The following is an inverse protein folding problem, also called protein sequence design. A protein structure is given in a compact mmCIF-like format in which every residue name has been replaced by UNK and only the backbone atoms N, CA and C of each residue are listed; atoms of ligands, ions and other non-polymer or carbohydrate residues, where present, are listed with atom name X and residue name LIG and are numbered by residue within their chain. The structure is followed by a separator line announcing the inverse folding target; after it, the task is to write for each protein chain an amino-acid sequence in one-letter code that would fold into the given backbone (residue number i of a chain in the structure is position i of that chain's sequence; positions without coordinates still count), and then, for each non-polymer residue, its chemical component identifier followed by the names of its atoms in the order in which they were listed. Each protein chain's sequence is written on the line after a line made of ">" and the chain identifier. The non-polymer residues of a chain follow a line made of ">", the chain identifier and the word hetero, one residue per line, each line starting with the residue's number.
data_IF_463320608270
#
_entry.id   IF_463320608270
#
_cell.length_a   1.000
_cell.length_b   1.000
_cell.length_c   1.000
_cell.angle_alpha   90.00
_cell.angle_beta   90.00
_cell.angle_gamma   90.00
#
_symmetry.space_group_name_H-M   'P 1'
#
loop_
_entity.id
_entity.type
_entity.pdbx_description
1 polymer ?
#
# COMPACT_ATOMS: atom_id res chain seq x y z
N UNK A 1 22.81 6.32 50.63
CA UNK A 1 21.63 7.46 51.12
C UNK A 1 20.73 6.79 51.49
N UNK A 2 20.04 7.04 52.55
CA UNK A 2 18.72 6.24 52.75
C UNK A 2 17.94 6.95 52.45
N UNK A 3 16.52 6.27 52.02
CA UNK A 3 15.52 6.53 51.02
C UNK A 3 14.64 6.35 52.47
N UNK A 4 13.88 7.59 53.24
CA UNK A 4 13.32 8.01 53.93
C UNK A 4 12.02 7.83 53.68
N UNK A 5 10.97 7.19 54.42
CA UNK A 5 9.80 6.25 54.21
C UNK A 5 8.79 8.23 53.54
N UNK A 6 8.06 7.95 52.77
CA UNK A 6 7.28 9.28 52.41
C UNK A 6 6.05 9.42 52.78
N UNK A 7 5.52 8.41 54.26
CA UNK A 7 4.15 8.87 55.20
C UNK A 7 5.17 9.76 56.68
N UNK A 8 5.85 9.75 56.65
CA UNK A 8 6.74 10.49 58.23
C UNK A 8 7.52 11.54 57.67
N UNK A 9 7.45 12.00 58.67
CA UNK A 9 8.22 13.47 59.10
C UNK A 9 9.66 13.16 59.29
N UNK A 10 10.11 14.64 59.22
CA UNK A 10 11.70 14.42 59.18
C UNK A 10 12.47 13.90 60.76
N UNK A 11 11.30 14.30 61.59
CA UNK A 11 11.31 13.69 63.22
C UNK A 11 10.89 12.18 62.88
N UNK A 12 10.60 11.91 62.26
CA UNK A 12 10.00 10.37 62.07
C UNK A 12 8.40 10.02 62.73
N UNK A 13 7.76 11.11 63.03
CA UNK A 13 5.98 11.47 63.40
C UNK A 13 5.22 11.27 62.09
N UNK A 14 4.39 10.25 62.59
CA UNK A 14 3.42 10.09 61.57
C UNK A 14 3.00 11.92 60.79
N UNK A 15 2.49 12.25 59.04
CA UNK A 15 2.62 13.13 58.91
C UNK A 15 1.19 13.05 58.46
N UNK A 16 0.51 14.76 58.86
CA UNK A 16 -0.59 15.32 58.57
C UNK A 16 -1.41 14.80 57.43
N UNK A 17 -2.73 13.94 57.06
CA UNK A 17 -3.36 13.62 55.61
C UNK A 17 -3.47 14.89 54.85
N UNK A 18 -3.60 16.06 55.40
CA UNK A 18 -3.84 17.06 54.62
C UNK A 18 -2.35 17.45 53.55
N UNK A 19 -1.49 17.41 54.61
CA UNK A 19 0.17 17.38 54.45
C UNK A 19 0.80 16.36 53.22
N UNK A 20 0.20 15.17 53.48
CA UNK A 20 0.16 14.42 52.37
C UNK A 20 0.09 14.53 51.65
N UNK A 21 -1.34 15.03 50.81
CA UNK A 21 -2.48 14.90 50.00
C UNK A 21 -1.40 16.29 49.14
N UNK A 22 -0.81 17.42 50.05
CA UNK A 22 -0.18 18.47 49.57
C UNK A 22 1.51 18.14 48.70
N UNK A 23 2.17 17.06 49.78
CA UNK A 23 2.97 16.80 49.22
C UNK A 23 3.31 15.86 48.20
N UNK A 24 2.37 14.69 48.03
CA UNK A 24 1.71 14.43 46.61
C UNK A 24 1.34 14.98 45.40
N UNK A 25 0.45 15.79 45.44
CA UNK A 25 0.14 17.16 44.50
C UNK A 25 1.61 17.93 44.03
N UNK A 26 2.26 18.46 44.92
CA UNK A 26 4.01 19.07 44.55
C UNK A 26 4.59 17.84 43.90
N UNK A 27 4.81 16.68 44.42
CA UNK A 27 5.65 16.03 43.37
C UNK A 27 5.01 15.52 42.05
N UNK A 28 3.67 15.39 41.84
CA UNK A 28 3.14 15.60 40.74
C UNK A 28 3.54 16.41 39.77
N UNK A 29 3.36 17.52 39.75
CA UNK A 29 3.80 18.51 39.93
C UNK A 29 5.56 18.94 39.05
N UNK A 30 6.00 18.67 40.29
CA UNK A 30 7.77 18.41 39.88
C UNK A 30 7.54 17.48 39.04
N UNK A 31 7.22 16.37 38.49
CA UNK A 31 7.35 15.39 37.85
C UNK A 31 6.72 15.80 36.36
N UNK A 32 5.80 16.23 36.47
CA UNK A 32 5.66 17.15 34.74
C UNK A 32 6.32 18.54 35.09
N UNK A 33 6.65 19.05 35.70
CA UNK A 33 8.08 20.01 34.97
C UNK A 33 9.17 19.42 34.52
N UNK A 34 9.70 18.75 35.36
CA UNK A 34 10.81 17.88 34.86
C UNK A 34 10.65 16.92 33.41
N UNK A 35 9.40 16.62 32.90
CA UNK A 35 9.25 16.03 31.97
C UNK A 35 9.23 17.53 31.16
N UNK A 36 8.80 18.38 30.88
CA UNK A 36 8.64 19.69 30.12
C UNK A 36 10.05 19.97 30.31
N UNK A 37 11.03 20.23 30.99
CA UNK A 37 12.28 20.30 31.11
C UNK A 37 13.05 19.68 30.02
N UNK A 38 12.96 17.98 29.96
CA UNK A 38 13.46 17.15 29.43
C UNK A 38 13.08 17.28 27.67
N UNK A 39 11.96 17.75 27.23
CA UNK A 39 10.99 17.98 26.13
C UNK A 39 11.72 19.17 25.19
N UNK A 40 11.87 20.53 26.23
CA UNK A 40 12.13 21.36 26.11
C UNK A 40 13.46 21.74 25.71
N UNK A 41 14.43 20.80 26.01
CA UNK A 41 16.16 20.31 26.65
C UNK A 41 16.41 19.74 25.12
N UNK A 42 15.78 18.29 24.94
CA UNK A 42 15.59 17.73 23.56
C UNK A 42 15.06 18.64 22.38
N UNK A 43 14.02 19.11 22.31
CA UNK A 43 13.33 19.83 21.37
C UNK A 43 14.23 21.47 20.59
N UNK A 44 15.19 21.68 22.17
CA UNK A 44 16.40 23.31 21.36
C UNK A 44 17.20 22.49 20.71
N UNK A 45 17.75 21.38 21.81
CA UNK A 45 18.96 20.23 20.76
C UNK A 45 18.72 19.91 19.95
N UNK A 46 17.83 19.36 19.10
CA UNK A 46 17.44 19.27 17.83
C UNK A 46 17.48 20.19 16.66
N UNK A 47 17.25 21.36 17.03
CA UNK A 47 17.44 22.51 16.17
C UNK A 47 19.02 23.04 16.30
N UNK A 48 19.84 22.87 17.21
CA UNK A 48 21.06 23.52 17.26
C UNK A 48 22.06 22.44 15.76
N UNK A 49 22.91 23.61 15.40
CA UNK A 49 24.37 22.90 14.99
C UNK A 49 25.17 21.98 15.45
N UNK A 50 25.59 20.78 15.53
CA UNK A 50 26.32 19.66 15.83
C UNK A 50 27.89 20.79 16.02
N UNK A 51 28.31 21.56 15.25
CA UNK A 51 29.88 21.97 14.94
C UNK A 51 30.30 22.80 16.40
N UNK A 52 29.35 23.77 16.64
CA UNK A 52 30.04 24.23 18.01
C UNK A 52 30.40 23.32 19.32
N UNK A 53 29.75 22.39 19.16
CA UNK A 53 30.25 20.93 20.41
C UNK A 53 31.69 20.53 20.23
N UNK A 54 32.33 20.17 18.60
CA UNK A 54 33.17 19.82 17.91
C UNK A 54 34.36 21.00 18.43
N UNK A 55 33.84 21.83 18.17
CA UNK A 55 34.89 23.28 18.30
C UNK A 55 34.93 23.40 19.93
N UNK A 56 34.44 23.02 20.48
CA UNK A 56 34.13 23.59 22.42
C UNK A 56 35.03 22.24 22.71
N UNK A 57 35.29 20.98 22.15
CA UNK A 57 35.88 19.95 22.57
C UNK A 57 37.31 20.06 21.94
N UNK A 58 37.75 20.77 21.00
CA UNK A 58 39.09 21.44 20.50
C UNK A 58 39.62 22.32 21.39
N UNK A 59 39.06 23.20 22.03
CA UNK A 59 39.03 24.32 23.04
C UNK A 59 39.75 23.47 24.27
N UNK A 60 38.89 22.86 24.45
CA UNK A 60 39.43 21.80 25.83
C UNK A 60 40.68 21.50 25.69
N UNK A 61 40.96 20.85 24.59
CA UNK A 61 42.18 19.98 24.39
C UNK A 61 43.30 21.11 24.28
N UNK A 62 43.66 21.96 23.03
CA UNK A 62 44.15 23.30 22.88
C UNK A 62 44.45 23.93 24.16
N UNK A 63 43.39 24.05 25.60
CA UNK A 63 43.99 24.05 26.92
C UNK A 63 44.46 23.46 28.11
N UNK A 64 44.37 22.01 27.58
CA UNK A 64 45.16 21.44 27.80
C UNK A 64 46.22 20.65 27.61
N UNK A 65 46.19 20.78 26.44
CA UNK A 65 48.01 20.72 25.80
C UNK A 65 49.19 21.49 24.87
N UNK A 66 48.69 22.80 26.00
CA UNK A 66 49.30 23.99 25.94
C UNK A 66 50.69 23.96 25.91
N UNK A 67 51.70 24.02 25.50
CA UNK A 67 52.93 23.86 25.60
C UNK A 67 53.50 24.69 26.61
N UNK A 68 52.69 25.93 26.67
CA UNK A 68 53.37 27.64 26.91
C UNK A 68 52.78 28.24 28.26
N UNK A 69 51.23 27.53 28.28
CA UNK A 69 50.89 27.85 29.70
C UNK A 69 49.99 26.42 30.05
N UNK A 70 50.45 26.14 31.67
CA UNK A 70 49.84 25.74 32.36
C UNK A 70 48.31 25.60 32.13
N UNK A 71 47.36 24.61 32.55
CA UNK A 71 46.08 24.46 32.50
C UNK A 71 45.50 24.94 33.42
N UNK A 72 44.21 26.14 33.21
CA UNK A 72 44.27 26.92 34.16
C UNK A 72 42.99 25.86 35.16
N UNK A 73 42.37 24.88 34.81
CA UNK A 73 41.21 23.69 34.98
C UNK A 73 42.17 22.94 35.65
N UNK A 74 41.51 22.12 36.81
CA UNK A 74 41.84 20.98 37.21
C UNK A 74 41.63 19.90 36.09
N UNK A 75 42.30 18.48 35.94
CA UNK A 75 42.13 17.65 34.83
C UNK A 75 41.09 16.75 35.20
N UNK A 76 40.74 16.51 36.49
CA UNK A 76 39.23 15.80 36.42
C UNK A 76 38.13 16.76 36.06
N UNK A 77 38.33 18.13 36.17
CA UNK A 77 37.49 19.19 35.59
C UNK A 77 37.47 18.97 33.64
N UNK A 78 38.50 19.00 33.55
CA UNK A 78 38.42 18.89 31.87
C UNK A 78 37.96 17.52 31.34
N UNK A 79 38.01 16.18 32.04
CA UNK A 79 37.69 15.30 31.85
C UNK A 79 35.85 15.20 32.10
N UNK A 80 35.69 15.87 32.78
CA UNK A 80 34.20 15.71 33.43
C UNK A 80 33.38 16.96 31.87
N UNK A 81 34.22 17.86 31.81
CA UNK A 81 33.56 18.95 30.73
C UNK A 81 33.37 18.05 29.27
N UNK A 82 34.53 17.45 28.99
CA UNK A 82 34.36 17.08 27.53
C UNK A 82 33.78 15.77 27.57
N UNK A 83 33.86 14.61 28.90
CA UNK A 83 32.27 13.63 28.70
C UNK A 83 31.13 14.28 28.75
N UNK A 84 30.87 15.73 29.33
CA UNK A 84 29.59 16.38 28.97
C UNK A 84 29.43 16.79 27.37
N UNK A 85 30.04 17.08 26.73
CA UNK A 85 30.13 17.51 25.64
C UNK A 85 30.31 16.64 24.53
N UNK A 86 30.82 15.18 25.05
CA UNK A 86 30.70 13.81 24.06
C UNK A 86 29.42 13.15 24.14
N UNK A 87 28.47 13.08 25.08
CA UNK A 87 26.92 12.78 25.94
C UNK A 87 26.31 13.73 25.06
N UNK A 88 26.33 15.13 24.83
CA UNK A 88 25.61 15.75 24.12
C UNK A 88 25.48 15.35 22.40
N UNK A 89 27.07 15.32 22.19
CA UNK A 89 27.66 14.97 20.41
C UNK A 89 26.74 13.56 20.05
N UNK A 90 26.74 12.83 21.16
CA UNK A 90 26.10 11.59 21.05
C UNK A 90 25.00 11.31 20.97
N UNK A 91 24.03 11.87 22.07
CA UNK A 91 22.64 12.38 21.63
C UNK A 91 22.07 13.02 19.99
N UNK A 92 23.43 13.98 19.57
CA UNK A 92 22.88 14.30 17.96
C UNK A 92 22.55 13.54 17.34
N UNK A 93 24.10 12.31 17.37
CA UNK A 93 24.08 11.32 16.46
C UNK A 93 23.08 10.19 16.43
N UNK A 94 22.51 9.78 17.43
CA UNK A 94 21.61 9.13 17.25
C UNK A 94 20.33 9.60 17.23
N UNK A 95 19.87 11.10 17.32
CA UNK A 95 18.87 11.73 16.98
C UNK A 95 18.45 11.48 15.37
N UNK A 96 20.05 11.64 14.64
CA UNK A 96 20.00 11.92 13.15
C UNK A 96 19.83 10.45 12.38
N UNK A 97 20.67 9.73 13.05
CA UNK A 97 20.41 8.14 12.67
C UNK A 97 18.47 7.57 12.55
N UNK A 98 17.72 8.36 13.65
CA UNK A 98 16.22 8.08 14.29
C UNK A 98 15.82 9.06 12.53
N UNK A 99 15.90 10.21 12.20
CA UNK A 99 15.66 11.09 11.06
C UNK A 99 15.82 9.76 9.97
N UNK A 100 17.12 9.34 9.82
CA UNK A 100 17.42 8.66 8.57
C UNK A 100 16.53 7.41 8.34
N UNK A 101 16.42 6.35 9.92
CA UNK A 101 15.35 4.97 9.69
C UNK A 101 14.37 5.49 9.35
N UNK A 102 13.64 6.99 9.48
CA UNK A 102 12.31 7.05 9.51
C UNK A 102 12.19 7.80 8.04
N UNK A 103 13.07 7.87 7.65
CA UNK A 103 12.95 8.66 5.88
C UNK A 103 13.01 7.36 5.17
N UNK A 104 14.30 6.07 5.57
CA UNK A 104 14.03 4.86 4.86
C UNK A 104 12.64 4.40 4.73
N UNK A 105 12.04 4.15 6.22
CA UNK A 105 10.93 3.57 6.16
C UNK A 105 9.59 4.18 5.66
N UNK A 106 9.74 5.75 5.55
CA UNK A 106 8.76 6.61 4.78
C UNK A 106 8.93 6.01 3.23
N UNK A 107 10.33 6.08 2.47
CA UNK A 107 10.79 5.38 1.52
C UNK A 107 10.08 4.15 0.44
N UNK A 108 10.45 2.67 2.10
CA UNK A 108 9.98 1.80 1.56
C UNK A 108 8.66 1.80 1.25
N UNK A 109 7.70 2.50 2.42
CA UNK A 109 6.45 2.13 2.19
C UNK A 109 5.77 3.00 0.84
N UNK A 110 6.48 3.96 0.00
CA UNK A 110 6.61 4.54 -0.91
C UNK A 110 6.68 3.25 -2.33
N UNK A 111 7.35 3.03 -2.03
CA UNK A 111 8.13 2.43 -2.96
C UNK A 111 7.05 0.75 -3.02
N UNK A 112 6.93 0.04 -1.55
CA UNK A 112 5.82 -0.70 -1.79
C UNK A 112 4.25 -0.68 -2.34
N UNK A 113 4.67 1.04 -2.10
CA UNK A 113 2.62 1.42 -2.36
C UNK A 113 2.43 1.31 -4.34
N UNK A 114 4.25 2.02 -4.75
CA UNK A 114 4.19 2.12 -6.35
C UNK A 114 4.33 0.71 -6.91
N UNK A 115 4.67 -0.23 -6.29
CA UNK A 115 4.75 -1.66 -6.68
C UNK A 115 3.06 -2.01 -6.53
N UNK A 116 2.71 -2.64 -5.44
CA UNK A 116 1.33 -2.80 -5.43
C UNK A 116 0.60 -2.43 -6.41
N UNK A 117 0.42 -0.73 -6.98
CA UNK A 117 -0.19 -0.11 -7.76
C UNK A 117 -0.12 -0.38 -9.55
N UNK A 118 1.22 -0.79 -9.83
CA UNK A 118 1.99 -1.59 -10.75
C UNK A 118 1.74 -2.65 -10.85
N UNK A 119 2.00 -3.30 -10.08
CA UNK A 119 1.19 -4.97 -10.56
C UNK A 119 -0.35 -4.79 -10.42
N UNK A 120 -1.70 -4.18 -9.70
CA UNK A 120 -2.42 -4.00 -9.83
C UNK A 120 -2.86 -3.98 -11.26
N UNK A 121 -2.57 -3.27 -12.36
CA UNK A 121 -2.54 -2.26 -13.39
C UNK A 121 -1.96 -3.63 -14.16
N UNK A 122 -0.61 -4.34 -13.79
CA UNK A 122 -0.21 -5.45 -14.63
C UNK A 122 -1.71 -6.12 -14.44
N UNK A 123 -1.73 -7.34 -13.38
CA UNK A 123 -2.95 -7.59 -13.36
C UNK A 123 -4.35 -7.41 -13.97
N UNK A 124 -4.84 -6.40 -13.85
CA UNK A 124 -5.91 -5.75 -15.03
C UNK A 124 -5.82 -5.69 -16.32
N UNK A 125 -4.18 -5.36 -16.50
CA UNK A 125 -4.42 -5.54 -18.10
C UNK A 125 -3.86 -6.85 -18.56
N UNK A 126 -3.86 -7.85 -18.07
CA UNK A 126 -3.64 -9.46 -18.28
C UNK A 126 -4.89 -10.39 -17.88
N UNK A 127 -5.80 -9.86 -16.69
CA UNK A 127 -6.77 -10.41 -16.79
C UNK A 127 -8.34 -10.40 -17.59
N UNK A 128 -7.92 -8.57 -17.93
CA UNK A 128 -8.85 -8.05 -18.98
C UNK A 128 -8.21 -8.06 -20.74
N UNK A 129 -8.11 -9.68 -21.12
CA UNK A 129 -7.46 -9.25 -22.57
C UNK A 129 -8.31 -8.35 -23.27
N UNK A 130 -7.77 -7.02 -24.01
CA UNK A 130 -8.44 -6.38 -24.26
C UNK A 130 -9.79 -6.55 -25.02
N UNK A 131 -11.01 -5.38 -25.30
CA UNK A 131 -12.17 -5.85 -25.44
C UNK A 131 -12.22 -6.28 -26.96
N UNK A 132 -11.18 -5.92 -27.58
CA UNK A 132 -11.13 -6.65 -29.15
C UNK A 132 -11.99 -7.98 -29.13
N UNK A 133 -11.20 -9.01 -28.13
CA UNK A 133 -12.58 -10.35 -28.44
C UNK A 133 -14.19 -10.22 -28.58
N UNK A 134 -14.26 -9.48 -27.33
CA UNK A 134 -15.79 -8.95 -27.10
C UNK A 134 -16.48 -8.57 -28.27
N UNK A 135 -15.54 -7.29 -28.45
CA UNK A 135 -15.99 -6.55 -30.08
C UNK A 135 -16.13 -7.13 -30.84
N UNK A 136 -15.43 -7.94 -31.27
CA UNK A 136 -14.70 -8.80 -32.49
C UNK A 136 -15.97 -9.59 -32.58
N UNK A 137 -16.67 -10.51 -31.17
CA UNK A 137 -17.94 -11.55 -31.21
C UNK A 137 -19.36 -10.54 -31.50
N UNK A 138 -19.40 -9.31 -31.16
CA UNK A 138 -20.12 -8.73 -30.96
C UNK A 138 -20.91 -7.67 -32.74
N UNK A 139 -19.51 -7.71 -33.34
CA UNK A 139 -19.64 -7.17 -34.82
C UNK A 139 -20.08 -8.70 -35.83
N UNK A 140 -19.53 -10.14 -35.28
CA UNK A 140 -19.84 -11.23 -36.10
C UNK A 140 -21.34 -11.22 -35.74
N UNK A 141 -21.96 -11.55 -34.53
CA UNK A 141 -23.42 -11.26 -34.34
C UNK A 141 -24.20 -9.94 -35.32
N UNK A 142 -23.35 -9.24 -35.15
CA UNK A 142 -24.30 -8.01 -35.73
C UNK A 142 -24.47 -8.46 -37.37
N UNK A 143 -23.21 -8.47 -38.02
CA UNK A 143 -23.29 -8.87 -39.28
C UNK A 143 -24.10 -10.50 -39.99
N UNK A 144 -23.80 -11.36 -38.95
CA UNK A 144 -24.91 -12.33 -39.22
C UNK A 144 -26.14 -11.83 -38.89
N UNK A 145 -26.91 -11.70 -37.80
CA UNK A 145 -28.08 -10.81 -38.02
C UNK A 145 -28.62 -10.43 -39.25
N UNK A 146 -28.18 -9.30 -39.65
CA UNK A 146 -28.20 -8.12 -40.74
C UNK A 146 -27.86 -9.17 -42.18
N UNK A 147 -27.62 -10.63 -42.21
CA UNK A 147 -27.27 -11.18 -43.43
C UNK A 147 -28.82 -12.46 -43.50
N UNK A 148 -28.72 -12.57 -42.16
CA UNK A 148 -30.97 -12.85 -41.84
C UNK A 148 -31.66 -12.44 -42.37
N UNK A 149 -31.66 -10.61 -41.97
CA UNK A 149 -32.99 -9.94 -42.16
C UNK A 149 -32.29 -9.80 -44.00
N UNK A 150 -31.71 -9.81 -44.65
CA UNK A 150 -31.40 -9.64 -46.01
C UNK A 150 -31.93 -10.60 -46.82
N UNK A 151 -31.51 -11.51 -46.11
CA UNK A 151 -31.88 -12.86 -47.21
C UNK A 151 -33.64 -13.40 -47.15
N UNK A 152 -34.47 -13.05 -45.75
CA UNK A 152 -35.63 -12.61 -45.74
C UNK A 152 -35.96 -11.77 -46.27
N UNK A 153 -35.58 -10.87 -46.41
CA UNK A 153 -36.14 -9.07 -47.29
C UNK A 153 -36.22 -9.61 -48.73
N UNK A 154 -35.09 -10.74 -49.47
CA UNK A 154 -35.02 -11.06 -50.97
C UNK A 154 -36.15 -12.18 -50.61
N UNK A 155 -35.98 -13.65 -50.17
CA UNK A 155 -37.22 -14.37 -50.33
C UNK A 155 -38.35 -13.67 -50.26
N UNK A 156 -39.11 -12.73 -49.35
CA UNK A 156 -40.52 -11.94 -49.87
C UNK A 156 -40.55 -11.33 -50.64
N UNK A 157 -39.21 -10.32 -51.41
CA UNK A 157 -39.66 -9.93 -52.75
C UNK A 157 -39.88 -10.99 -53.89
N UNK A 158 -38.99 -11.79 -53.76
CA UNK A 158 -39.57 -12.79 -54.84
C UNK A 158 -41.10 -13.74 -54.40
N UNK A 159 -41.53 -13.65 -53.65
CA UNK A 159 -42.54 -13.75 -53.28
C UNK A 159 -43.87 -13.01 -53.75
N UNK A 160 -43.50 -11.63 -53.49
CA UNK A 160 -44.76 -11.11 -54.01
C UNK A 160 -44.29 -10.97 -55.62
N UNK A 161 -43.38 -10.96 -55.97
CA UNK A 161 -43.33 -10.95 -57.61
C UNK A 161 -44.08 -12.64 -58.58
N UNK A 162 -44.70 -13.16 -57.27
CA UNK A 162 -44.97 -14.49 -57.98
C UNK A 162 -46.68 -14.72 -57.65
N UNK A 163 -47.00 -13.20 -56.68
CA UNK A 163 -48.46 -13.22 -56.62
C UNK A 163 -49.12 -12.25 -58.13
N UNK A 164 -48.40 -12.00 -58.95
CA UNK A 164 -49.13 -11.56 -59.97
C UNK A 164 -49.26 -13.14 -61.58
N UNK A 165 -48.74 -14.09 -61.44
CA UNK A 165 -48.44 -15.16 -62.28
C UNK A 165 -49.83 -15.80 -61.88
N UNK A 166 -50.59 -16.53 -63.38
CA UNK A 166 -51.23 -17.51 -63.72
C UNK A 166 -50.64 -18.44 -63.17
N UNK A 167 -52.01 -19.39 -62.56
CA UNK A 167 -51.41 -20.94 -62.02
C UNK A 167 -50.92 -22.00 -62.75
N UNK A 168 -51.27 -21.58 -64.24
CA UNK A 168 -50.76 -22.11 -65.52
C UNK A 168 -48.82 -22.48 -65.33
N UNK A 169 -48.08 -20.91 -65.15
CA UNK A 169 -47.16 -20.89 -65.15
C UNK A 169 -46.06 -21.59 -63.92
N UNK A 170 -46.50 -21.41 -62.72
CA UNK A 170 -46.10 -22.01 -61.10
C UNK A 170 -45.67 -23.46 -61.48
N UNK A 171 -46.19 -23.99 -62.05
CA UNK A 171 -45.93 -25.43 -62.21
C UNK A 171 -44.37 -26.23 -63.34
N UNK A 172 -44.73 -25.28 -64.45
CA UNK A 172 -43.24 -25.28 -65.22
C UNK A 172 -42.03 -24.71 -64.46
N UNK A 173 -41.97 -23.76 -63.55
CA UNK A 173 -40.83 -23.24 -62.91
C UNK A 173 -40.37 -23.83 -61.81
N UNK A 174 -41.35 -25.61 -61.56
CA UNK A 174 -41.08 -25.95 -59.99
C UNK A 174 -40.36 -27.48 -60.63
N UNK A 175 -40.32 -27.51 -62.05
CA UNK A 175 -39.60 -28.94 -62.64
C UNK A 175 -37.90 -28.43 -62.82
N UNK A 176 -37.71 -27.27 -63.18
CA UNK A 176 -36.63 -27.24 -63.36
C UNK A 176 -35.21 -26.37 -62.83
N UNK A 177 -35.72 -26.91 -61.28
CA UNK A 177 -34.41 -26.43 -60.32
C UNK A 177 -34.74 -27.73 -59.53
N UNK A 178 -35.24 -29.10 -60.04
CA UNK A 178 -34.86 -30.06 -59.19
C UNK A 178 -33.31 -30.81 -60.24
N UNK A 179 -32.64 -30.67 -61.01
CA UNK A 179 -31.74 -30.68 -61.66
C UNK A 179 -30.38 -29.97 -61.40
N UNK A 180 -29.88 -29.47 -60.30
CA UNK A 180 -28.46 -29.40 -59.88
C UNK A 180 -27.89 -29.12 -58.00
N UNK A 181 -28.06 -29.58 -57.73
CA UNK A 181 -26.79 -29.87 -56.45
C UNK A 181 -26.77 -30.98 -55.67
N UNK A 182 -26.29 -32.05 -56.38
CA UNK A 182 -25.75 -32.97 -55.92
C UNK A 182 -23.94 -32.30 -55.33
N UNK A 183 -24.46 -31.75 -53.65
CA UNK A 183 -23.34 -31.17 -52.97
C UNK A 183 -23.12 -32.18 -51.46
N UNK A 184 -22.58 -32.58 -51.56
CA UNK A 184 -22.07 -33.42 -49.81
C UNK A 184 -22.94 -32.78 -48.99
N UNK A 185 -23.26 -33.10 -48.07
CA UNK A 185 -23.57 -32.57 -46.98
C UNK A 185 -21.79 -32.28 -45.94
N UNK A 186 -21.16 -31.59 -45.95
CA UNK A 186 -20.10 -31.45 -44.90
C UNK A 186 -21.16 -30.45 -43.54
N UNK A 187 -22.09 -30.86 -43.11
CA UNK A 187 -22.58 -30.52 -41.82
C UNK A 187 -21.91 -31.25 -40.50
N UNK A 188 -21.65 -32.02 -40.63
CA UNK A 188 -20.74 -33.14 -39.65
C UNK A 188 -19.57 -32.23 -38.99
N UNK A 189 -18.72 -31.31 -39.72
CA UNK A 189 -17.24 -30.88 -39.34
C UNK A 189 -17.91 -29.63 -38.49
N UNK A 190 -18.89 -28.95 -38.56
CA UNK A 190 -19.11 -27.85 -37.02
C UNK A 190 -19.79 -28.12 -35.98
N UNK A 191 -19.93 -29.01 -35.85
CA UNK A 191 -20.84 -29.68 -34.32
C UNK A 191 -19.85 -30.58 -33.55
N UNK A 192 -18.08 -30.59 -34.01
CA UNK A 192 -16.70 -31.02 -33.11
C UNK A 192 -16.13 -29.71 -32.62
N UNK A 193 -16.49 -28.87 -33.18
CA UNK A 193 -15.82 -27.54 -33.08
C UNK A 193 -16.43 -27.04 -31.37
N UNK A 194 -17.91 -27.02 -31.02
CA UNK A 194 -18.22 -25.85 -30.54
C UNK A 194 -18.76 -26.95 -29.32
N UNK A 195 -18.09 -26.73 -28.39
CA UNK A 195 -18.86 -27.70 -27.29
C UNK A 195 -19.74 -27.15 -26.32
N UNK A 196 -20.38 -27.84 -25.93
CA UNK A 196 -22.08 -27.62 -25.53
C UNK A 196 -22.06 -26.59 -24.21
N UNK A 197 -22.61 -25.55 -24.05
CA UNK A 197 -22.44 -24.74 -22.98
C UNK A 197 -23.32 -25.18 -21.61
N UNK A 198 -24.21 -26.49 -22.04
CA UNK A 198 -25.16 -26.79 -20.88
C UNK A 198 -24.26 -27.93 -20.14
N UNK A 199 -23.29 -27.51 -19.33
CA UNK A 199 -22.49 -28.71 -17.98
C UNK A 199 -22.76 -27.83 -17.02
N UNK A 200 -23.84 -27.46 -16.37
CA UNK A 200 -23.54 -26.72 -14.88
C UNK A 200 -23.73 -28.11 -13.78
N UNK A 201 -22.65 -28.24 -13.20
CA UNK A 201 -21.92 -28.91 -12.21
C UNK A 201 -21.15 -28.57 -11.36
N UNK A 202 -21.22 -27.24 -10.49
CA UNK A 202 -20.42 -27.55 -9.38
C UNK A 202 -20.94 -27.90 -8.00
N UNK A 203 -20.19 -28.16 -6.87
CA UNK A 203 -18.86 -27.98 -6.52
C UNK A 203 -18.84 -29.12 -5.66
N UNK A 204 -17.60 -29.46 -5.15
CA UNK A 204 -16.81 -29.64 -3.90
C UNK A 204 -15.14 -29.65 -3.99
N UNK A 205 -14.88 -28.86 -2.83
CA UNK A 205 -13.96 -29.26 -1.89
C UNK A 205 -12.39 -29.19 -2.17
N UNK A 206 -11.94 -27.98 -2.49
CA UNK A 206 -10.39 -27.87 -2.53
C UNK A 206 -10.42 -26.69 -0.95
N UNK A 207 -9.42 -27.60 -0.26
CA UNK A 207 -9.40 -27.01 1.33
C UNK A 207 -8.35 -25.70 1.24
N UNK A 208 -9.20 -24.67 0.98
CA UNK A 208 -7.67 -23.62 1.62
C UNK A 208 -7.80 -23.17 3.00
N UNK A 209 -6.56 -23.30 3.73
CA UNK A 209 -6.30 -22.95 5.01
C UNK A 209 -6.22 -21.71 5.16
N UNK A 210 -6.86 -20.59 5.59
CA UNK A 210 -6.83 -19.52 6.09
C UNK A 210 -7.17 -19.34 7.45
N UNK A 211 -6.28 -19.18 8.45
CA UNK A 211 -6.46 -18.85 9.81
C UNK A 211 -6.76 -17.48 9.63
N UNK A 212 -7.38 -17.02 11.03
CA UNK A 212 -7.39 -15.57 11.34
C UNK A 212 -6.88 -15.58 12.44
N UNK A 213 -6.11 -14.36 12.12
CA UNK A 213 -5.36 -13.64 13.29
C UNK A 213 -5.70 -12.35 12.85
N UNK A 214 -6.23 -11.74 13.94
CA UNK A 214 -7.23 -10.15 14.68
C UNK A 214 -7.16 -10.46 16.28
N UNK A 215 -6.22 -9.97 17.40
CA UNK A 215 -6.19 -9.45 18.04
C UNK A 215 -4.43 -9.58 18.74
#
# INVERSE_FOLDING_TARGET
>A
LGRRSTSSTKSGKFMNPTDQARKEAQKRELKKNKKQRMMVRAAVLKMKDPKPIIRDMEKLDEMEFNPVQQPQLNEKVLKDKRKKLHETFEYFYKELRKLEVEYEQKRAQLSQYFDAVKNAHGVMTMMFPAPVKMVAILKTWARMSMTTVLMTATVTHQMEKVKGMNLCTVMTLRETTMKKKSVRPQVCLLALLLGDPHNSYLPLHLQVSLHPVLA
#
